data_IF_665949409342
#
_entry.id   IF_665949409342
#
_cell.length_a   1.000
_cell.length_b   1.000
_cell.length_c   1.000
_cell.angle_alpha   90.00
_cell.angle_beta   90.00
_cell.angle_gamma   90.00
#
_symmetry.space_group_name_H-M   'P 1'
#
loop_
_entity.id
_entity.type
_entity.pdbx_description
1 polymer ?
#
# COMPACT_ATOMS: atom_id res chain seq x y z
N UNK A 1 -24.49 -13.02 60.23
CA UNK A 1 -25.26 -12.41 58.80
C UNK A 1 -24.57 -12.29 57.47
N UNK A 2 -24.85 -13.19 56.60
CA UNK A 2 -24.10 -13.11 55.68
C UNK A 2 -24.89 -12.60 54.41
N UNK A 3 -24.48 -11.70 54.13
CA UNK A 3 -24.27 -10.24 52.94
C UNK A 3 -24.53 -11.18 51.72
N UNK A 4 -25.94 -11.78 50.82
CA UNK A 4 -26.01 -11.75 49.47
C UNK A 4 -26.20 -10.30 48.65
N UNK A 5 -24.52 -11.12 47.97
CA UNK A 5 -24.10 -9.92 46.81
C UNK A 5 -25.64 -10.34 45.28
N UNK A 6 -26.15 -9.69 45.69
CA UNK A 6 -27.02 -9.63 43.83
C UNK A 6 -26.46 -9.70 42.58
N UNK A 7 -25.49 -10.57 42.32
CA UNK A 7 -25.41 -10.59 40.90
C UNK A 7 -26.45 -10.51 40.08
N UNK A 8 -27.23 -9.41 39.76
CA UNK A 8 -27.74 -9.04 38.80
C UNK A 8 -27.44 -9.93 37.63
N UNK A 9 -28.82 -10.67 36.64
CA UNK A 9 -28.56 -11.32 35.50
C UNK A 9 -28.82 -10.32 34.46
N UNK A 10 -27.44 -10.07 33.44
CA UNK A 10 -27.43 -9.82 32.59
C UNK A 10 -28.40 -9.07 31.81
N UNK A 11 -29.37 -8.47 31.24
CA UNK A 11 -30.35 -8.49 30.45
C UNK A 11 -29.80 -8.77 29.03
N UNK A 12 -30.49 -9.67 28.48
CA UNK A 12 -29.58 -10.09 26.81
C UNK A 12 -30.03 -8.49 26.14
N UNK A 13 -30.24 -7.33 26.30
CA UNK A 13 -30.36 -6.54 25.55
C UNK A 13 -29.01 -5.80 26.53
N UNK A 14 -28.57 -6.06 27.71
CA UNK A 14 -27.29 -4.86 27.79
C UNK A 14 -25.77 -5.58 26.85
N UNK A 15 -26.30 -7.23 26.63
CA UNK A 15 -24.91 -7.81 26.41
C UNK A 15 -25.11 -7.42 24.34
N UNK A 16 -25.99 -7.24 23.85
CA UNK A 16 -26.40 -6.37 22.54
C UNK A 16 -25.66 -5.12 22.57
N UNK A 17 -25.80 -4.44 23.52
CA UNK A 17 -25.26 -2.73 23.54
C UNK A 17 -23.75 -3.25 23.92
N UNK A 18 -23.08 -3.98 24.50
CA UNK A 18 -21.65 -4.61 24.85
C UNK A 18 -21.20 -4.91 23.38
N UNK A 19 -21.79 -6.02 22.65
CA UNK A 19 -21.49 -5.87 21.43
C UNK A 19 -21.22 -5.22 20.98
N UNK A 20 -22.10 -4.51 20.45
CA UNK A 20 -22.30 -2.61 19.52
C UNK A 20 -21.44 -1.69 19.87
N UNK A 21 -21.32 -1.74 21.26
CA UNK A 21 -19.76 -0.99 21.56
C UNK A 21 -18.63 -1.38 21.68
N UNK A 22 -18.24 -2.39 21.53
CA UNK A 22 -17.07 -3.17 20.90
C UNK A 22 -17.03 -3.53 19.64
N UNK A 23 -17.87 -3.44 18.94
CA UNK A 23 -17.60 -3.25 17.20
C UNK A 23 -17.74 -1.82 17.06
N UNK A 24 -18.11 -1.34 17.26
CA UNK A 24 -17.86 0.44 17.01
C UNK A 24 -16.80 1.25 17.81
N UNK A 25 -16.16 0.29 18.53
CA UNK A 25 -15.13 0.55 19.43
C UNK A 25 -14.90 1.97 20.64
N UNK A 26 -16.82 1.94 20.53
CA UNK A 26 -17.26 3.09 20.95
C UNK A 26 -16.72 3.43 22.64
N UNK A 27 -16.53 3.78 23.22
CA UNK A 27 -16.18 4.61 24.96
C UNK A 27 -17.45 4.72 25.94
N UNK A 28 -18.28 4.92 25.27
CA UNK A 28 -19.63 5.58 25.76
C UNK A 28 -20.40 4.12 26.62
N UNK A 29 -20.50 4.49 27.93
CA UNK A 29 -21.38 3.84 29.01
C UNK A 29 -22.80 4.27 28.68
N UNK A 30 -23.61 5.57 28.08
CA UNK A 30 -24.52 5.24 27.67
C UNK A 30 -25.01 4.55 26.50
N UNK A 31 -26.07 3.88 26.59
CA UNK A 31 -27.09 3.51 25.66
C UNK A 31 -27.29 4.17 24.37
N UNK A 32 -27.79 4.93 24.65
CA UNK A 32 -28.03 6.51 23.29
C UNK A 32 -26.75 6.53 22.79
N UNK A 33 -25.71 7.00 23.73
CA UNK A 33 -24.36 7.78 23.02
C UNK A 33 -23.97 6.23 22.41
N UNK A 34 -23.85 5.06 22.61
CA UNK A 34 -23.69 3.93 21.90
C UNK A 34 -23.83 3.97 20.38
N UNK A 35 -25.32 4.20 20.66
CA UNK A 35 -25.95 4.01 19.48
C UNK A 35 -25.66 5.03 18.43
N UNK A 36 -25.63 6.35 18.58
CA UNK A 36 -24.91 7.60 18.16
C UNK A 36 -23.68 7.42 17.58
N UNK A 37 -22.60 6.84 18.32
CA UNK A 37 -21.48 6.65 18.28
C UNK A 37 -21.20 5.36 16.81
N UNK A 38 -22.31 4.62 16.81
CA UNK A 38 -22.60 3.40 16.08
C UNK A 38 -22.93 3.88 14.83
N UNK A 39 -24.23 4.70 14.87
CA UNK A 39 -24.16 5.71 13.57
C UNK A 39 -23.45 6.41 13.10
N UNK A 40 -22.47 7.04 13.65
CA UNK A 40 -21.26 7.55 13.10
C UNK A 40 -20.07 6.84 12.41
N UNK A 41 -20.24 5.81 13.18
CA UNK A 41 -19.42 4.58 12.46
C UNK A 41 -19.63 4.24 11.05
N UNK A 42 -21.10 3.85 11.10
CA UNK A 42 -21.39 2.91 10.16
C UNK A 42 -21.31 4.13 8.75
N UNK A 43 -21.28 5.73 9.09
CA UNK A 43 -21.12 6.83 8.23
C UNK A 43 -19.81 6.86 7.56
N UNK A 44 -18.72 6.88 8.74
CA UNK A 44 -17.65 6.76 8.39
C UNK A 44 -17.36 5.51 7.29
N UNK A 45 -17.90 4.40 7.66
CA UNK A 45 -17.39 3.24 6.94
C UNK A 45 -17.92 3.38 5.76
N UNK A 46 -19.03 4.19 5.05
CA UNK A 46 -19.43 4.27 4.08
C UNK A 46 -18.62 5.14 3.26
N UNK A 47 -18.24 6.53 3.99
CA UNK A 47 -17.05 7.13 3.33
C UNK A 47 -16.17 6.56 2.85
N UNK A 48 -15.53 5.95 4.13
CA UNK A 48 -14.16 5.06 3.41
C UNK A 48 -14.32 4.23 2.04
N UNK A 49 -15.70 3.39 2.06
CA UNK A 49 -16.39 2.66 0.45
C UNK A 49 -16.01 3.80 -0.73
N UNK A 50 -16.80 4.36 -0.25
CA UNK A 50 -17.00 5.41 -1.77
C UNK A 50 -15.75 5.93 -2.03
N UNK A 51 -14.75 6.45 -1.19
CA UNK A 51 -13.55 6.90 -1.12
C UNK A 51 -12.65 5.64 -1.92
N UNK A 52 -12.56 4.78 -1.40
CA UNK A 52 -11.82 3.17 -2.03
C UNK A 52 -12.70 3.09 -3.51
N UNK A 53 -13.94 3.16 -3.35
CA UNK A 53 -14.50 2.74 -4.94
C UNK A 53 -14.00 3.82 -6.04
N UNK A 54 -14.07 4.99 -5.74
CA UNK A 54 -13.53 6.47 -6.00
C UNK A 54 -11.90 6.08 -6.86
N UNK A 55 -11.09 5.75 -5.86
CA UNK A 55 -9.69 5.14 -6.20
C UNK A 55 -9.30 4.26 -7.08
N UNK A 56 -10.65 3.26 -6.81
CA UNK A 56 -10.48 1.99 -8.26
C UNK A 56 -10.91 2.47 -9.61
N UNK A 57 -11.61 3.39 -9.67
CA UNK A 57 -12.32 3.78 -10.94
C UNK A 57 -11.42 4.78 -11.60
N UNK A 58 -10.47 5.58 -10.36
CA UNK A 58 -9.53 6.51 -11.08
C UNK A 58 -8.46 5.65 -11.57
N UNK A 59 -8.21 4.37 -10.76
CA UNK A 59 -6.81 3.66 -11.02
C UNK A 59 -7.58 3.21 -12.69
N UNK A 60 -8.92 2.69 -12.55
CA UNK A 60 -9.11 2.41 -14.16
C UNK A 60 -9.51 3.39 -15.14
N UNK A 61 -9.32 4.43 -14.65
CA UNK A 61 -9.58 5.74 -15.95
C UNK A 61 -8.52 5.86 -15.78
N UNK A 62 -7.30 5.82 -15.43
CA UNK A 62 -5.72 5.78 -15.98
C UNK A 62 -5.23 5.11 -16.51
N UNK A 63 -6.23 4.04 -17.30
CA UNK A 63 -5.97 2.68 -17.87
C UNK A 63 -6.45 3.64 -19.41
N UNK A 64 -7.13 4.38 -19.84
CA UNK A 64 -7.71 4.71 -21.33
C UNK A 64 -6.81 5.64 -21.39
N UNK A 65 -5.81 6.58 -20.75
CA UNK A 65 -4.90 7.26 -21.09
C UNK A 65 -3.55 7.40 -21.66
N UNK A 66 -3.35 5.89 -21.33
CA UNK A 66 -2.02 5.59 -21.43
C UNK A 66 -1.53 5.54 -22.91
N UNK A 67 -1.47 6.34 -23.47
CA UNK A 67 0.01 6.67 -24.28
C UNK A 67 0.56 7.29 -23.40
N UNK A 68 1.83 6.73 -23.38
CA UNK A 68 2.99 7.64 -23.19
C UNK A 68 3.26 8.01 -21.82
N UNK A 69 3.04 7.38 -20.25
CA UNK A 69 3.29 8.13 -18.75
C UNK A 69 4.99 8.04 -19.24
N UNK A 70 5.36 9.54 -18.94
CA UNK A 70 6.62 9.79 -18.86
C UNK A 70 7.50 8.87 -17.74
N UNK A 71 7.59 7.75 -16.84
CA UNK A 71 8.48 7.44 -16.29
C UNK A 71 9.70 7.58 -16.65
N UNK A 72 10.65 8.04 -15.78
CA UNK A 72 11.63 8.50 -15.48
C UNK A 72 12.64 7.41 -14.84
N UNK A 73 14.03 7.16 -15.94
CA UNK A 73 14.61 6.04 -14.68
C UNK A 73 15.61 6.43 -15.06
N UNK A 74 16.54 6.48 -13.90
CA UNK A 74 18.06 6.81 -13.61
C UNK A 74 18.98 6.28 -12.69
N UNK A 75 19.79 5.21 -13.27
CA UNK A 75 20.43 4.37 -12.79
C UNK A 75 22.20 4.92 -12.26
N UNK A 76 22.38 5.27 -11.07
CA UNK A 76 24.00 5.35 -10.86
C UNK A 76 24.70 4.53 -10.57
N UNK A 77 26.12 4.48 -10.81
CA UNK A 77 26.95 3.26 -10.10
C UNK A 77 27.41 4.24 -8.87
N UNK A 78 27.19 3.59 -8.03
CA UNK A 78 28.14 3.45 -6.72
C UNK A 78 28.98 2.64 -6.49
N UNK A 79 30.16 3.07 -5.53
CA UNK A 79 31.13 2.14 -4.95
C UNK A 79 30.83 0.70 -4.76
N UNK A 80 30.01 0.31 -4.51
CA UNK A 80 29.45 -1.04 -4.04
C UNK A 80 27.63 -0.88 -4.39
N UNK A 81 27.33 -1.33 -5.61
CA UNK A 81 25.98 -1.45 -5.77
C UNK A 81 25.82 -0.49 -6.75
N UNK A 82 24.68 0.11 -6.81
CA UNK A 82 23.86 1.14 -7.49
C UNK A 82 22.56 1.99 -7.14
N UNK A 83 22.66 2.95 -7.75
CA UNK A 83 21.31 3.82 -6.86
C UNK A 83 20.51 4.00 -7.95
N UNK A 84 19.09 2.96 -7.97
CA UNK A 84 17.99 3.21 -8.91
C UNK A 84 17.10 3.92 -8.18
N UNK A 85 16.55 5.12 -9.22
CA UNK A 85 15.85 6.42 -8.90
C UNK A 85 14.80 6.18 -10.40
N UNK A 86 13.31 6.36 -9.64
CA UNK A 86 12.15 5.82 -10.64
C UNK A 86 11.13 6.70 -10.50
N UNK A 87 11.09 7.75 -11.52
CA UNK A 87 10.05 9.27 -10.84
C UNK A 87 8.86 8.83 -12.14
N UNK A 88 7.50 8.81 -11.77
CA UNK A 88 6.64 9.17 -12.64
C UNK A 88 5.16 10.44 -12.01
N UNK A 89 4.79 11.56 -12.43
CA UNK A 89 3.93 11.73 -12.50
C UNK A 89 2.65 11.78 -11.54
N UNK A 90 2.27 10.75 -11.88
CA UNK A 90 1.24 9.86 -11.19
C UNK A 90 1.55 8.87 -10.76
N UNK A 91 0.32 8.39 -10.18
CA UNK A 91 0.35 7.11 -8.81
C UNK A 91 0.07 5.95 -10.07
N UNK A 92 0.71 4.97 -9.51
CA UNK A 92 0.95 4.03 -10.94
C UNK A 92 1.12 2.64 -9.53
N UNK A 93 -0.13 2.20 -9.05
CA UNK A 93 -0.56 0.88 -8.72
C UNK A 93 0.28 -0.35 -9.74
N UNK A 94 0.94 -1.05 -8.39
CA UNK A 94 1.54 -2.17 -9.17
C UNK A 94 3.09 -2.23 -9.95
N UNK A 95 3.36 -0.93 -9.72
CA UNK A 95 4.88 -0.65 -10.96
C UNK A 95 5.92 -0.99 -9.75
N UNK A 96 5.42 -0.90 -8.33
CA UNK A 96 6.71 -1.32 -7.56
C UNK A 96 6.94 -2.77 -7.39
N UNK A 97 5.71 -3.35 -7.30
CA UNK A 97 5.98 -5.10 -7.92
C UNK A 97 7.09 -5.44 -8.89
N UNK A 98 6.37 -4.69 -10.12
CA UNK A 98 7.22 -5.18 -10.97
C UNK A 98 8.41 -4.60 -11.23
N UNK A 99 9.16 -3.93 -10.72
CA UNK A 99 10.35 -3.37 -10.02
C UNK A 99 11.29 -4.04 -9.46
N UNK A 100 10.71 -4.64 -8.72
CA UNK A 100 10.72 -5.25 -7.46
C UNK A 100 11.57 -6.45 -7.73
N UNK A 101 10.53 -7.46 -8.45
CA UNK A 101 10.43 -8.46 -9.37
C UNK A 101 11.60 -8.53 -10.32
N UNK A 102 12.24 -7.09 -11.29
CA UNK A 102 13.21 -7.43 -11.67
C UNK A 102 14.79 -6.88 -11.21
N UNK A 103 14.36 -6.76 -9.86
CA UNK A 103 15.28 -6.98 -9.24
C UNK A 103 15.82 -7.97 -8.77
N UNK A 104 14.62 -8.62 -8.32
CA UNK A 104 15.20 -10.14 -8.00
C UNK A 104 15.74 -10.84 -8.79
N UNK A 105 15.25 -11.11 -10.44
CA UNK A 105 15.84 -11.92 -11.35
C UNK A 105 16.80 -11.12 -12.06
N UNK A 106 17.59 -10.34 -11.60
CA UNK A 106 18.66 -9.32 -11.55
C UNK A 106 19.34 -9.89 -10.27
N UNK A 107 19.35 -10.33 -9.33
CA UNK A 107 20.01 -10.40 -8.13
C UNK A 107 20.54 -9.53 -7.35
N UNK A 108 19.65 -8.43 -7.52
CA UNK A 108 19.93 -7.29 -7.18
C UNK A 108 19.54 -6.97 -5.65
N UNK A 109 20.62 -7.22 -4.57
CA UNK A 109 19.90 -6.84 -3.25
C UNK A 109 19.60 -5.83 -3.05
N UNK A 110 18.58 -5.45 -2.47
CA UNK A 110 18.28 -3.74 -2.03
C UNK A 110 18.61 -4.10 -0.49
N UNK A 111 19.71 -2.54 -0.09
CA UNK A 111 20.14 -2.38 1.01
C UNK A 111 19.21 -1.59 1.91
N UNK A 112 18.79 -0.61 0.99
CA UNK A 112 18.27 0.99 1.17
C UNK A 112 16.80 1.08 0.42
N UNK A 113 16.15 1.25 0.84
CA UNK A 113 15.16 1.98 0.03
C UNK A 113 13.70 3.32 0.29
N UNK A 114 13.71 4.33 -0.25
CA UNK A 114 12.89 5.06 0.11
C UNK A 114 11.26 5.32 -1.36
N UNK A 115 10.21 4.92 -0.78
CA UNK A 115 8.94 4.90 -1.91
C UNK A 115 8.07 5.55 -1.39
N UNK A 116 7.42 6.41 -2.50
CA UNK A 116 5.90 7.38 -1.87
C UNK A 116 5.25 6.70 -3.75
N UNK A 117 3.80 6.49 -3.08
CA UNK A 117 3.03 6.00 -3.97
C UNK A 117 1.42 6.66 -3.86
N UNK A 118 1.53 8.02 -3.33
CA UNK A 118 0.28 8.73 -3.04
C UNK A 118 -0.50 9.35 -4.04
N UNK A 119 0.08 10.35 -4.67
CA UNK A 119 -0.28 10.96 -6.10
C UNK A 119 0.33 11.24 -7.25
N UNK A 120 1.44 10.61 -6.71
CA UNK A 120 2.59 9.92 -7.89
C UNK A 120 3.66 8.67 -7.25
N UNK A 121 4.46 8.40 -7.97
CA UNK A 121 5.07 7.21 -8.16
C UNK A 121 6.72 7.72 -7.87
N UNK A 122 7.25 7.50 -6.69
CA UNK A 122 8.77 7.75 -6.60
C UNK A 122 9.14 6.99 -5.75
N UNK A 123 10.43 6.02 -6.75
CA UNK A 123 11.26 5.29 -6.27
C UNK A 123 12.51 5.70 -5.84
N UNK A 124 13.43 5.07 -4.86
CA UNK A 124 14.50 5.80 -4.60
C UNK A 124 15.23 4.48 -4.04
N UNK A 125 16.00 3.34 -4.61
CA UNK A 125 16.85 2.04 -4.30
C UNK A 125 18.07 2.02 -4.31
N UNK A 126 19.06 1.72 -3.25
CA UNK A 126 20.44 1.26 -3.40
C UNK A 126 20.76 -0.40 -3.16
N UNK A 127 20.92 -0.86 -4.00
CA UNK A 127 21.03 -1.99 -3.72
C UNK A 127 22.33 -2.31 -4.69
N UNK A 128 22.99 -3.58 -4.20
CA UNK A 128 24.00 -4.17 -4.75
C UNK A 128 24.39 -5.77 -5.35
N UNK A 129 25.35 -6.14 -5.96
CA UNK A 129 25.82 -7.82 -5.26
C UNK A 129 26.26 -7.67 -4.29
N UNK A 130 25.98 -8.84 -4.02
CA UNK A 130 27.04 -10.05 -2.45
C UNK A 130 28.56 -9.64 -3.42
N UNK A 131 29.45 -9.36 -2.43
CA UNK A 131 30.91 -9.06 -2.60
C UNK A 131 32.20 -10.80 -2.89
N UNK A 132 31.07 -11.75 -3.33
CA UNK A 132 31.26 -12.94 -3.86
C UNK A 132 30.95 -13.17 -5.06
N UNK A 133 30.23 -12.63 -5.77
CA UNK A 133 29.70 -12.70 -7.32
C UNK A 133 30.95 -12.27 -7.99
N UNK A 134 31.54 -13.05 -9.30
CA UNK A 134 32.54 -12.43 -9.89
C UNK A 134 32.34 -11.85 -11.31
N UNK A 135 30.97 -11.36 -11.29
CA UNK A 135 30.43 -11.05 -12.59
C UNK A 135 29.62 -9.86 -12.67
N UNK A 136 30.04 -8.76 -12.19
CA UNK A 136 29.83 -7.47 -12.04
C UNK A 136 28.48 -6.81 -13.05
N UNK A 137 27.29 -6.83 -12.65
CA UNK A 137 26.10 -6.02 -13.68
C UNK A 137 26.68 -4.97 -14.11
N UNK A 138 26.29 -5.01 -15.47
CA UNK A 138 26.54 -3.36 -15.63
C UNK A 138 25.53 -2.22 -15.16
N UNK A 139 25.49 -1.36 -14.98
CA UNK A 139 24.38 0.06 -14.64
C UNK A 139 23.60 0.11 -15.68
N UNK A 140 23.98 -0.13 -16.97
CA UNK A 140 23.00 -0.44 -18.04
C UNK A 140 21.79 -1.59 -18.57
N UNK A 141 22.01 -2.36 -17.80
CA UNK A 141 21.65 -3.75 -17.40
C UNK A 141 20.39 -3.68 -16.42
N UNK A 142 21.02 -2.61 -15.35
CA UNK A 142 20.03 -2.66 -14.29
C UNK A 142 19.09 -1.67 -14.92
N UNK A 143 19.32 -0.65 -15.49
CA UNK A 143 18.54 0.32 -16.63
C UNK A 143 17.66 -0.34 -16.89
N UNK A 144 17.88 -1.14 -18.45
CA UNK A 144 17.37 -1.83 -18.80
C UNK A 144 16.13 -2.75 -18.40
N UNK A 145 16.54 -3.61 -17.09
CA UNK A 145 15.56 -4.00 -16.60
C UNK A 145 14.22 -3.25 -15.72
N UNK A 146 14.81 -2.40 -15.21
CA UNK A 146 14.01 -1.45 -14.69
C UNK A 146 12.81 -0.81 -15.84
N UNK A 147 13.46 -0.64 -17.02
CA UNK A 147 12.75 -0.41 -18.21
C UNK A 147 11.60 -1.11 -19.07
N UNK A 148 12.40 -2.21 -18.86
CA UNK A 148 11.59 -3.48 -19.19
C UNK A 148 10.23 -4.03 -18.17
N UNK A 149 10.51 -3.60 -17.19
CA UNK A 149 9.54 -3.94 -16.00
C UNK A 149 8.33 -3.15 -16.01
N UNK A 150 8.60 -1.31 -16.40
CA UNK A 150 7.46 -0.41 -16.57
C UNK A 150 6.98 -0.97 -18.22
N UNK A 151 7.22 -1.27 -18.89
CA UNK A 151 7.20 -1.38 -20.25
C UNK A 151 6.25 -2.71 -20.02
N UNK A 152 6.19 -3.88 -19.14
CA UNK A 152 5.78 -5.15 -19.08
C UNK A 152 4.77 -4.58 -18.41
N UNK A 153 4.52 -4.17 -17.20
CA UNK A 153 3.57 -3.88 -16.11
C UNK A 153 2.54 -2.38 -17.14
N UNK A 154 3.01 -1.85 -17.89
CA UNK A 154 1.94 -1.04 -18.34
C UNK A 154 1.07 -1.79 -19.37
N UNK A 155 1.45 -2.92 -20.45
CA UNK A 155 0.91 -3.93 -21.18
C UNK A 155 -0.41 -4.49 -20.16
N UNK A 156 0.54 -5.15 -19.06
CA UNK A 156 -0.84 -5.58 -18.46
C UNK A 156 -1.55 -4.82 -18.04
N UNK A 157 -1.55 -3.80 -17.26
CA UNK A 157 -2.96 -3.02 -17.34
C UNK A 157 -4.04 -2.98 -18.72
N UNK A 158 -3.63 -3.06 -19.61
CA UNK A 158 -4.59 -3.35 -20.97
C UNK A 158 -4.81 -4.23 -21.03
N UNK A 159 -4.61 -5.26 -20.42
CA UNK A 159 -5.54 -6.58 -20.14
C UNK A 159 -6.55 -6.93 -19.48
#
# INVERSE_FOLDING_TARGET
MVSREHKRPATPLHEKFQLLRSITNSHALNKTSIIVDASKYIEELKQKVERLNRNIASTAQNSAAQTLLPVQVTVETLEKGFLVNVFSETSCPGLLVSILEAFEELGLNVHDASVSCTDRFQLEAVGGEDEEQVESIDAQVVKQAVMQAIKNWSESISQ
#
